data_IF_519543378082
#
_entry.id   IF_519543378082
#
_cell.length_a   1.000
_cell.length_b   1.000
_cell.length_c   1.000
_cell.angle_alpha   90.00
_cell.angle_beta   90.00
_cell.angle_gamma   90.00
#
_symmetry.space_group_name_H-M   'P 1'
#
loop_
_entity.id
_entity.type
_entity.pdbx_description
1 polymer ?
#
# COMPACT_ATOMS: atom_id res chain seq x y z
N UNK A 1 64.32 -29.00 -24.99
CA UNK A 1 63.50 -27.53 -25.77
C UNK A 1 61.38 -28.20 -25.14
N UNK A 2 61.85 -27.10 -23.96
CA UNK A 2 60.68 -26.67 -23.37
C UNK A 2 59.63 -25.54 -23.58
N UNK A 3 58.28 -26.35 -23.94
CA UNK A 3 57.47 -26.05 -24.75
C UNK A 3 56.88 -25.02 -23.13
N UNK A 4 56.60 -23.81 -22.92
CA UNK A 4 55.69 -23.19 -21.82
C UNK A 4 54.14 -23.12 -22.56
N UNK A 5 52.89 -23.85 -21.99
CA UNK A 5 52.20 -23.12 -22.42
C UNK A 5 51.57 -22.28 -21.27
N UNK A 6 51.25 -20.94 -21.90
CA UNK A 6 50.40 -19.80 -21.31
C UNK A 6 49.25 -19.73 -21.19
N UNK A 7 48.17 -20.31 -20.01
CA UNK A 7 47.07 -20.37 -19.93
C UNK A 7 46.51 -18.90 -19.68
N UNK A 8 45.85 -18.29 -20.93
CA UNK A 8 45.99 -17.12 -20.19
C UNK A 8 44.48 -16.92 -19.61
N UNK A 9 44.22 -16.60 -18.40
CA UNK A 9 42.90 -16.55 -17.91
C UNK A 9 42.08 -15.06 -18.06
N UNK A 10 41.33 -15.59 -18.88
CA UNK A 10 40.38 -14.21 -19.24
C UNK A 10 39.39 -13.97 -17.74
N UNK A 11 39.42 -12.94 -17.00
CA UNK A 11 38.53 -12.42 -16.46
C UNK A 11 37.65 -12.26 -16.54
N UNK A 12 36.17 -12.83 -17.15
CA UNK A 12 35.05 -11.93 -17.17
C UNK A 12 34.53 -11.17 -16.01
N UNK A 13 35.16 -9.77 -16.20
CA UNK A 13 34.71 -8.80 -15.24
C UNK A 13 32.57 -8.85 -15.41
N UNK A 14 32.44 -9.13 -14.19
CA UNK A 14 30.91 -9.21 -14.20
C UNK A 14 30.27 -8.03 -14.18
N UNK A 15 30.29 -7.38 -14.42
CA UNK A 15 29.81 -5.24 -14.56
C UNK A 15 28.32 -6.04 -13.77
N UNK A 16 28.10 -5.66 -12.52
CA UNK A 16 27.36 -5.49 -11.68
C UNK A 16 26.61 -4.12 -11.98
N UNK A 17 25.30 -4.17 -13.14
CA UNK A 17 24.63 -2.53 -13.48
C UNK A 17 24.50 -2.16 -12.15
N UNK A 18 24.84 -1.76 -11.29
CA UNK A 18 23.85 -1.06 -10.17
C UNK A 18 22.90 -0.51 -10.59
N UNK A 19 21.43 -1.47 -10.01
CA UNK A 19 19.89 -1.01 -10.42
C UNK A 19 20.00 0.84 -9.95
N UNK A 20 19.34 1.10 -11.00
CA UNK A 20 19.04 2.55 -11.01
C UNK A 20 17.68 2.84 -10.99
N UNK A 21 17.16 4.02 -9.52
CA UNK A 21 16.23 4.52 -9.16
C UNK A 21 15.39 5.56 -10.39
N UNK A 22 14.59 5.37 -11.01
CA UNK A 22 14.33 6.39 -11.68
C UNK A 22 12.71 6.91 -11.65
N UNK A 23 12.10 7.78 -12.63
CA UNK A 23 10.96 8.40 -12.57
C UNK A 23 10.10 8.36 -13.74
N UNK A 24 8.83 7.92 -13.75
CA UNK A 24 8.32 7.84 -15.00
C UNK A 24 6.97 8.06 -14.97
N UNK A 25 6.16 8.68 -15.97
CA UNK A 25 4.85 9.16 -15.82
C UNK A 25 4.30 9.09 -16.92
N UNK A 26 2.81 8.33 -16.32
CA UNK A 26 1.95 7.89 -16.87
C UNK A 26 0.86 8.89 -17.90
N UNK A 27 -0.32 9.02 -18.83
CA UNK A 27 -1.05 9.92 -18.76
C UNK A 27 -2.38 9.05 -19.78
N UNK A 28 -3.14 9.41 -18.91
CA UNK A 28 -4.55 9.17 -19.89
C UNK A 28 -5.75 10.35 -19.77
N UNK A 29 -6.22 10.56 -20.86
CA UNK A 29 -6.91 12.14 -20.91
C UNK A 29 -6.74 12.73 -19.71
N UNK A 30 -7.35 13.86 -18.99
CA UNK A 30 -7.03 14.18 -17.41
C UNK A 30 -6.02 14.24 -16.46
N UNK A 31 -6.08 12.46 -16.51
CA UNK A 31 -5.47 12.15 -15.53
C UNK A 31 -3.70 11.73 -15.61
N UNK A 32 -2.97 12.43 -15.10
CA UNK A 32 -1.21 12.13 -14.65
C UNK A 32 -1.18 10.88 -13.50
N UNK A 33 -0.21 9.87 -13.61
CA UNK A 33 0.46 8.82 -12.77
C UNK A 33 1.80 9.24 -12.83
N UNK A 34 2.43 9.63 -11.62
CA UNK A 34 3.87 9.68 -11.71
C UNK A 34 4.43 8.43 -10.63
N UNK A 35 5.08 7.80 -11.04
CA UNK A 35 6.05 6.79 -10.38
C UNK A 35 7.27 6.67 -10.44
N UNK A 36 7.59 5.57 -9.19
CA UNK A 36 9.60 5.43 -8.98
C UNK A 36 9.42 3.97 -9.54
N UNK A 37 10.62 3.49 -9.39
CA UNK A 37 10.59 2.00 -9.37
C UNK A 37 11.93 2.00 -8.22
N UNK A 38 11.80 2.85 -7.48
CA UNK A 38 12.56 2.42 -6.06
C UNK A 38 11.07 2.39 -5.27
N UNK A 39 10.93 1.39 -4.54
CA UNK A 39 9.54 1.02 -3.91
C UNK A 39 8.49 0.58 -4.67
N UNK A 40 8.49 0.75 -5.80
CA UNK A 40 7.70 1.16 -6.84
C UNK A 40 6.24 1.75 -6.07
N UNK A 41 6.49 2.95 -5.94
CA UNK A 41 5.87 4.18 -5.24
C UNK A 41 5.10 5.03 -6.63
N UNK A 42 4.13 5.34 -5.63
CA UNK A 42 3.62 6.56 -6.66
C UNK A 42 3.39 7.93 -5.81
N UNK A 43 4.21 8.37 -6.54
CA UNK A 43 4.52 9.85 -6.43
C UNK A 43 3.58 10.97 -6.65
N UNK A 44 3.05 11.06 -7.04
CA UNK A 44 1.81 11.78 -7.32
C UNK A 44 0.77 11.52 -8.50
N UNK A 45 -0.42 11.57 -8.14
CA UNK A 45 -1.97 11.61 -8.97
C UNK A 45 -2.47 12.70 -8.66
N UNK A 46 -2.01 13.40 -10.58
CA UNK A 46 -3.14 14.45 -10.70
C UNK A 46 -4.44 14.54 -11.87
N UNK A 47 -4.76 14.96 -10.96
CA UNK A 47 -6.66 15.13 -11.51
C UNK A 47 -7.76 16.25 -11.50
N UNK A 48 -8.19 16.83 -12.19
CA UNK A 48 -9.36 17.76 -11.94
C UNK A 48 -10.28 17.91 -11.39
N UNK A 49 -10.66 19.13 -10.04
CA UNK A 49 -11.53 19.21 -9.64
C UNK A 49 -12.86 19.48 -10.22
N UNK A 50 -14.20 20.02 -9.67
CA UNK A 50 -15.52 20.67 -10.59
C UNK A 50 -15.18 21.30 -10.93
N UNK A 51 -14.03 22.27 -10.94
CA UNK A 51 -14.13 23.88 -11.70
C UNK A 51 -12.87 23.57 -12.78
N UNK A 52 -12.38 21.96 -13.18
CA UNK A 52 -11.17 22.06 -13.86
C UNK A 52 -10.08 22.16 -13.67
N UNK A 53 -10.05 22.54 -11.95
CA UNK A 53 -8.24 23.23 -11.92
C UNK A 53 -7.47 21.42 -11.51
N UNK A 54 -6.49 21.58 -12.28
CA UNK A 54 -5.63 19.94 -11.75
C UNK A 54 -4.71 20.23 -10.68
N UNK A 55 -5.11 19.50 -10.11
CA UNK A 55 -4.31 19.02 -8.31
C UNK A 55 -3.74 17.72 -7.98
N UNK A 56 -2.15 17.82 -7.67
CA UNK A 56 -1.82 16.08 -7.21
C UNK A 56 -3.00 16.15 -5.86
N UNK A 57 -3.62 14.59 -6.05
CA UNK A 57 -4.66 14.52 -5.13
C UNK A 57 -3.94 13.57 -3.69
N UNK A 58 -2.73 12.72 -4.11
CA UNK A 58 -1.49 12.10 -3.17
C UNK A 58 -0.53 12.63 -2.43
N UNK A 59 -0.10 12.71 -1.45
CA UNK A 59 0.88 13.00 -0.39
C UNK A 59 2.02 12.42 -1.02
N UNK A 60 3.06 13.35 -1.23
CA UNK A 60 4.63 12.38 -1.89
C UNK A 60 5.74 13.60 -1.96
N UNK A 61 6.67 13.08 -2.18
CA UNK A 61 8.02 13.59 -2.05
C UNK A 61 7.97 13.85 -4.01
N UNK A 62 9.08 15.22 -3.27
CA UNK A 62 9.36 15.50 -5.17
C UNK A 62 10.54 14.87 -6.12
N UNK A 63 11.56 14.32 -4.67
CA UNK A 63 12.70 13.76 -5.45
C UNK A 63 12.98 12.28 -5.17
N UNK A 64 12.96 10.72 -5.64
CA UNK A 64 13.13 9.94 -5.04
C UNK A 64 14.15 9.82 -4.06
N UNK A 65 15.29 10.74 -4.02
CA UNK A 65 16.45 11.22 -2.55
C UNK A 65 15.54 11.47 -1.42
N UNK A 66 14.61 11.99 -1.21
CA UNK A 66 13.53 12.18 -0.32
C UNK A 66 12.87 10.91 0.38
N UNK A 67 12.82 9.84 -0.49
CA UNK A 67 12.09 8.57 -0.31
C UNK A 67 13.14 7.83 0.36
N UNK A 68 14.60 7.65 -0.05
CA UNK A 68 15.72 6.69 0.14
C UNK A 68 15.71 7.56 1.72
N UNK A 69 15.68 8.76 2.42
CA UNK A 69 16.02 9.81 2.95
C UNK A 69 14.79 10.22 4.06
N UNK A 70 13.53 9.29 4.45
CA UNK A 70 12.40 10.36 4.46
C UNK A 70 12.78 10.65 5.55
N UNK A 71 12.02 12.10 6.11
CA UNK A 71 12.07 12.71 7.34
C UNK A 71 10.91 12.61 8.49
N UNK A 72 9.90 11.72 7.70
CA UNK A 72 8.55 11.12 8.34
C UNK A 72 8.23 10.03 7.90
N UNK A 73 6.99 9.76 7.00
CA UNK A 73 6.23 8.81 6.72
C UNK A 73 7.47 8.24 6.05
N UNK A 74 7.36 6.87 6.14
CA UNK A 74 8.34 5.62 5.04
C UNK A 74 7.64 5.50 3.83
N UNK A 75 6.29 5.14 4.03
CA UNK A 75 5.70 4.33 3.59
C UNK A 75 4.77 5.43 1.99
N UNK A 76 4.99 6.81 2.04
CA UNK A 76 4.11 7.76 0.98
C UNK A 76 4.14 6.68 -0.56
N UNK A 77 2.73 6.25 -0.82
CA UNK A 77 3.15 5.68 -2.24
C UNK A 77 3.53 4.41 -2.27
N UNK A 78 4.40 3.90 -1.64
CA UNK A 78 5.08 2.58 -1.39
C UNK A 78 4.00 1.56 -1.69
N UNK A 79 4.43 0.14 -3.05
CA UNK A 79 3.90 -0.50 -2.75
C UNK A 79 4.67 -1.36 -1.32
N UNK A 80 3.71 -2.70 -0.49
CA UNK A 80 4.07 -2.28 0.95
C UNK A 80 3.53 -4.46 1.13
N UNK A 81 4.73 -4.74 1.46
CA UNK A 81 4.96 -6.46 1.46
C UNK A 81 6.38 -7.22 1.82
N UNK A 82 6.65 -8.56 1.84
CA UNK A 82 5.39 -9.79 1.84
C UNK A 82 4.64 -9.38 2.07
N UNK A 83 4.81 -8.60 3.79
CA UNK A 83 3.40 -8.79 3.86
C UNK A 83 3.18 -7.06 4.89
N UNK A 84 1.81 -6.88 4.09
CA UNK A 84 1.20 -6.08 4.34
C UNK A 84 0.70 -5.45 5.53
N UNK A 85 0.69 -4.69 6.09
CA UNK A 85 -0.06 -4.31 7.81
C UNK A 85 1.22 -4.80 8.74
N UNK A 86 0.88 -5.17 9.68
CA UNK A 86 1.60 -5.78 10.93
C UNK A 86 1.85 -7.56 11.19
N UNK A 87 2.93 -8.03 11.52
CA UNK A 87 2.94 -9.42 11.99
C UNK A 87 3.17 -9.16 13.50
N UNK A 88 2.38 -9.81 14.12
CA UNK A 88 2.39 -9.65 15.76
C UNK A 88 3.65 -10.42 16.30
N UNK A 89 4.21 -10.19 17.17
CA UNK A 89 5.80 -10.96 17.69
C UNK A 89 6.92 -10.58 16.60
N UNK A 90 6.71 -10.26 15.56
CA UNK A 90 7.95 -10.51 14.90
C UNK A 90 7.91 -11.76 14.36
N UNK A 91 7.22 -12.80 14.53
CA UNK A 91 6.91 -14.23 14.26
C UNK A 91 5.96 -14.88 13.62
N UNK A 92 6.46 -15.52 12.88
CA UNK A 92 5.20 -16.62 12.19
C UNK A 92 5.47 -18.14 11.64
N UNK A 93 4.45 -18.88 11.88
CA UNK A 93 4.93 -20.71 11.75
C UNK A 93 4.23 -21.10 10.62
N UNK A 94 5.11 -21.53 9.67
CA UNK A 94 4.97 -22.41 8.32
C UNK A 94 5.47 -23.37 8.27
N UNK A 95 4.49 -24.32 8.10
CA UNK A 95 5.20 -26.00 8.12
C UNK A 95 5.68 -26.77 8.86
N UNK A 96 5.34 -25.67 10.05
CA UNK A 96 5.71 -26.33 11.24
C UNK A 96 7.62 -25.66 11.85
N UNK A 97 7.91 -24.98 11.14
CA UNK A 97 8.80 -24.09 10.97
C UNK A 97 8.43 -22.50 11.27
N UNK A 98 9.01 -22.29 12.80
CA UNK A 98 8.63 -20.73 13.10
C UNK A 98 9.85 -19.92 12.59
N UNK A 99 9.37 -18.83 11.63
CA UNK A 99 10.46 -17.92 11.03
C UNK A 99 10.15 -16.46 12.23
N UNK A 100 11.53 -16.08 12.14
CA UNK A 100 11.59 -14.12 12.49
C UNK A 100 11.76 -13.38 11.85
N UNK A 101 10.93 -12.23 11.74
CA UNK A 101 10.90 -10.92 11.15
C UNK A 101 11.39 -10.10 12.04
N UNK A 102 12.04 -8.97 11.24
CA UNK A 102 12.63 -7.85 11.90
C UNK A 102 11.69 -7.01 12.50
N UNK A 103 12.02 -6.49 13.89
CA UNK A 103 10.79 -5.85 14.47
C UNK A 103 11.54 -4.40 14.50
N UNK A 104 10.51 -3.67 13.75
CA UNK A 104 10.51 -2.38 13.08
C UNK A 104 9.61 -1.86 13.03
N UNK A 105 8.31 -2.18 14.36
CA UNK A 105 7.17 -1.04 14.93
C UNK A 105 6.97 -1.61 16.65
N UNK A 106 6.62 -0.61 17.17
CA UNK A 106 6.35 -0.24 18.58
C UNK A 106 7.28 -1.75 19.63
N UNK A 107 8.79 -2.06 19.30
CA UNK A 107 9.78 -2.41 19.52
C UNK A 107 9.28 -3.76 19.66
N UNK A 108 8.39 -4.51 18.97
CA UNK A 108 7.67 -6.11 19.29
C UNK A 108 7.20 -6.52 17.86
N UNK A 109 6.82 -5.41 17.02
CA UNK A 109 6.07 -6.40 16.07
C UNK A 109 6.87 -5.76 14.63
N UNK A 110 6.51 -6.52 13.45
CA UNK A 110 6.96 -6.13 12.12
C UNK A 110 5.96 -5.62 11.43
N UNK A 111 6.47 -4.24 10.52
CA UNK A 111 5.50 -3.74 9.91
C UNK A 111 5.60 -3.63 8.77
N UNK A 112 5.06 -3.80 7.63
CA UNK A 112 5.20 -3.95 5.85
C UNK A 112 6.30 -4.69 5.61
N UNK A 113 7.04 -5.76 5.87
CA UNK A 113 7.98 -6.58 5.73
C UNK A 113 9.31 -5.88 6.06
N UNK A 114 9.09 -4.98 7.27
CA UNK A 114 10.87 -4.92 7.67
C UNK A 114 11.27 -3.74 7.68
N UNK A 115 12.77 -3.63 7.61
CA UNK A 115 13.09 -2.69 7.33
C UNK A 115 13.71 -2.47 5.87
N UNK A 116 14.12 -3.32 4.94
CA UNK A 116 13.90 -4.24 3.91
C UNK A 116 12.68 -4.22 3.32
N UNK A 117 11.59 -4.17 2.92
CA UNK A 117 10.21 -4.46 2.37
C UNK A 117 10.61 -4.26 1.38
N UNK A 118 9.68 -4.42 0.35
CA UNK A 118 9.42 -4.00 -0.98
C UNK A 118 9.33 -2.83 -1.41
N UNK A 119 9.21 -2.01 -0.33
CA UNK A 119 9.01 -0.77 -0.50
C UNK A 119 10.57 -0.13 -0.53
N UNK A 120 11.57 -0.63 -0.07
CA UNK A 120 12.70 -0.17 -0.11
C UNK A 120 13.68 -1.06 -0.87
N UNK A 121 13.21 -1.02 -2.06
CA UNK A 121 14.28 -2.05 -2.96
C UNK A 121 13.87 -1.53 -4.32
N UNK A 122 14.80 -1.57 -5.26
CA UNK A 122 14.78 -0.91 -6.31
C UNK A 122 13.93 -1.82 -7.43
N UNK A 123 12.58 -1.98 -7.86
CA UNK A 123 11.83 -2.83 -8.81
C UNK A 123 12.96 -2.60 -10.13
N UNK A 124 12.86 -4.23 -11.21
CA UNK A 124 13.57 -3.87 -12.58
C UNK A 124 11.69 -3.00 -13.48
N UNK A 125 11.91 -2.27 -14.59
CA UNK A 125 11.21 -1.93 -15.26
C UNK A 125 11.29 -2.75 -16.67
N UNK A 126 10.07 -3.63 -16.38
CA UNK A 126 10.29 -4.82 -17.60
C UNK A 126 9.75 -4.48 -18.99
N UNK A 127 8.23 -3.40 -18.62
CA UNK A 127 8.04 -2.73 -19.83
C UNK A 127 7.51 -1.77 -19.64
N UNK A 128 7.44 -0.08 -20.12
CA UNK A 128 6.94 1.21 -19.96
C UNK A 128 5.98 1.64 -21.29
N UNK A 129 4.96 2.02 -21.28
CA UNK A 129 4.36 2.94 -22.26
C UNK A 129 3.58 4.22 -21.73
N UNK A 130 3.24 4.50 -22.47
CA UNK A 130 2.26 6.35 -21.67
C UNK A 130 0.94 6.23 -21.23
N UNK A 131 0.33 4.89 -20.93
CA UNK A 131 -0.13 4.14 -19.75
C UNK A 131 0.05 3.14 -19.13
N UNK A 132 0.90 2.46 -19.12
CA UNK A 132 1.10 1.14 -18.07
C UNK A 132 2.54 1.22 -17.98
N UNK A 133 2.90 0.85 -16.54
CA UNK A 133 4.52 0.64 -16.38
C UNK A 133 4.35 -1.19 -15.69
N UNK A 134 5.11 -2.20 -16.25
CA UNK A 134 5.37 -3.22 -15.57
C UNK A 134 6.63 -3.54 -14.38
N UNK A 135 6.89 -3.76 -13.90
CA UNK A 135 7.66 -4.11 -12.62
C UNK A 135 8.07 -4.74 -12.54
N UNK A 136 9.02 -5.69 -11.89
CA UNK A 136 9.51 -7.18 -11.22
C UNK A 136 10.56 -6.97 -10.36
N UNK A 137 9.90 -7.53 -9.48
CA UNK A 137 11.20 -7.79 -8.13
C UNK A 137 10.74 -9.28 -7.73
N UNK A 138 12.90 -9.79 -7.34
CA UNK A 138 12.94 -11.23 -6.47
C UNK A 138 13.37 -10.64 -5.33
N UNK A 139 12.65 -10.87 -4.57
CA UNK A 139 12.81 -10.90 -2.77
C UNK A 139 13.12 -12.28 -2.49
N UNK A 140 14.75 -12.66 -2.31
CA UNK A 140 15.36 -13.35 -2.04
C UNK A 140 15.30 -14.02 -0.80
N UNK A 141 14.97 -15.59 -0.79
CA UNK A 141 15.13 -16.35 0.17
C UNK A 141 16.06 -16.17 1.80
N UNK A 142 14.98 -15.89 2.87
CA UNK A 142 15.92 -15.29 4.20
C UNK A 142 15.98 -14.15 4.02
N UNK A 143 15.47 -12.85 3.06
CA UNK A 143 15.60 -11.73 3.67
C UNK A 143 14.83 -11.42 4.59
N UNK A 144 14.69 -10.39 5.30
CA UNK A 144 13.95 -9.94 6.15
C UNK A 144 13.00 -11.16 7.35
N UNK A 145 14.15 -12.16 6.92
CA UNK A 145 13.20 -13.72 7.68
C UNK A 145 12.03 -14.23 6.82
N UNK A 146 11.78 -14.02 5.42
CA UNK A 146 10.73 -14.88 4.74
C UNK A 146 11.60 -15.61 4.05
N UNK A 147 10.39 -16.75 4.32
CA UNK A 147 11.40 -17.97 3.23
C UNK A 147 10.88 -18.04 2.14
N UNK A 148 11.76 -18.37 0.80
CA UNK A 148 11.48 -18.86 -0.76
C UNK A 148 12.01 -17.45 -1.01
N UNK A 149 12.29 -17.68 -2.28
CA UNK A 149 13.20 -17.43 -3.51
C UNK A 149 11.44 -16.63 -4.08
N UNK A 150 10.51 -15.39 -3.36
CA UNK A 150 9.26 -14.69 -3.87
C UNK A 150 9.39 -13.71 -5.38
N UNK A 151 9.27 -14.41 -6.27
CA UNK A 151 9.19 -13.57 -7.74
C UNK A 151 7.65 -12.57 -7.57
N UNK A 152 7.88 -11.51 -7.88
CA UNK A 152 7.04 -10.20 -8.04
C UNK A 152 6.96 -10.04 -9.48
N UNK A 153 5.54 -9.59 -9.75
CA UNK A 153 5.11 -8.68 -11.07
C UNK A 153 3.86 -7.49 -10.57
N UNK A 154 4.43 -6.72 -10.50
CA UNK A 154 3.31 -5.56 -10.64
C UNK A 154 2.80 -4.84 -12.04
N UNK A 155 2.07 -4.57 -12.19
CA UNK A 155 1.52 -3.43 -13.11
C UNK A 155 0.53 -2.59 -13.19
N UNK A 156 1.15 -1.45 -12.99
CA UNK A 156 0.21 0.17 -12.80
C UNK A 156 -0.15 0.22 -14.43
N UNK A 157 -1.52 0.23 -14.61
CA UNK A 157 -2.58 1.05 -15.46
C UNK A 157 -2.97 2.14 -15.28
N UNK A 158 -3.02 3.53 -16.07
CA UNK A 158 -4.35 4.52 -15.96
C UNK A 158 -4.78 4.28 -17.63
N UNK A 159 -6.19 4.07 -17.17
CA UNK A 159 -7.25 3.29 -17.93
C UNK A 159 -7.79 4.85 -18.68
N UNK A 160 -8.34 4.91 -19.33
CA UNK A 160 -9.30 5.94 -20.27
C UNK A 160 -10.48 5.74 -20.05
N UNK A 161 -10.85 5.55 -18.69
CA UNK A 161 -12.03 5.63 -17.84
C UNK A 161 -11.25 7.00 -16.81
N UNK A 162 -9.89 6.79 -16.67
CA UNK A 162 -9.65 7.76 -15.66
C UNK A 162 -9.28 6.58 -14.03
N UNK A 163 -8.70 5.72 -14.50
CA UNK A 163 -8.65 4.28 -13.27
C UNK A 163 -7.19 4.29 -12.87
N UNK A 164 -6.75 4.50 -12.08
CA UNK A 164 -5.15 3.84 -11.59
C UNK A 164 -5.53 2.13 -11.10
N UNK A 165 -5.45 1.27 -11.96
CA UNK A 165 -5.27 -0.08 -12.03
C UNK A 165 -3.84 -0.59 -11.48
N UNK A 166 -4.19 -1.80 -10.67
CA UNK A 166 -2.65 -2.38 -10.08
C UNK A 166 -3.00 -3.56 -9.72
N UNK A 167 -2.15 -4.09 -10.96
CA UNK A 167 -2.55 -5.64 -11.02
C UNK A 167 -0.87 -6.33 -10.29
N UNK A 168 -0.92 -7.29 -9.17
CA UNK A 168 -0.19 -7.86 -8.38
C UNK A 168 -0.27 -9.47 -9.23
N UNK A 169 1.04 -9.65 -8.80
CA UNK A 169 1.20 -11.50 -9.48
C UNK A 169 2.36 -11.93 -9.00
N UNK A 170 1.89 -13.10 -7.84
CA UNK A 170 3.25 -13.60 -7.32
C UNK A 170 3.53 -15.23 -7.52
N UNK A 171 4.63 -15.27 -7.25
CA UNK A 171 5.13 -17.04 -6.83
C UNK A 171 5.88 -17.31 -6.42
N UNK A 172 6.60 -18.20 -5.74
CA UNK A 172 7.39 -18.91 -4.89
C UNK A 172 7.63 -20.15 -5.07
N UNK A 173 9.09 -20.60 -4.35
CA UNK A 173 9.47 -21.88 -4.74
C UNK A 173 9.90 -22.64 -3.36
N UNK A 174 9.57 -21.88 -2.34
CA UNK A 174 8.86 -22.19 -0.96
C UNK A 174 7.27 -21.73 -0.23
N UNK A 175 7.07 -22.26 0.51
CA UNK A 175 5.75 -21.72 1.10
C UNK A 175 6.22 -20.51 2.03
N UNK A 176 5.72 -19.71 1.85
CA UNK A 176 5.93 -18.19 2.49
C UNK A 176 4.31 -17.12 2.41
N UNK A 177 4.52 -16.45 3.72
CA UNK A 177 3.01 -15.52 3.79
C UNK A 177 3.19 -14.70 2.30
N UNK A 178 2.32 -13.94 1.95
CA UNK A 178 1.98 -13.23 0.75
C UNK A 178 0.77 -12.15 1.16
N UNK A 179 1.09 -11.02 1.23
CA UNK A 179 -0.16 -10.25 1.49
C UNK A 179 0.46 -8.68 0.96
N UNK A 180 -0.12 -8.05 -0.41
CA UNK A 180 0.67 -7.16 -0.59
C UNK A 180 -0.47 -6.08 -0.67
N UNK A 181 0.11 -4.48 -0.86
CA UNK A 181 -0.94 -3.32 -0.96
C UNK A 181 0.05 -2.42 -1.27
N UNK A 182 -0.77 -1.30 -1.94
CA UNK A 182 0.10 0.20 -2.06
C UNK A 182 -0.52 1.22 -1.25
N UNK A 183 0.24 1.72 -0.54
CA UNK A 183 -0.13 2.92 0.20
C UNK A 183 -0.23 4.53 -0.53
N UNK A 184 -0.54 4.99 -1.46
CA UNK A 184 -0.78 6.15 -1.63
C UNK A 184 -1.85 6.53 -0.61
N UNK A 185 -1.52 7.94 -0.39
CA UNK A 185 -2.00 8.56 0.98
C UNK A 185 -2.42 10.11 0.08
N UNK A 186 -4.22 9.73 -0.17
CA UNK A 186 -5.31 10.88 -0.92
C UNK A 186 -5.21 12.24 0.48
N UNK A 187 -5.31 12.73 -0.58
CA UNK A 187 -5.85 14.18 -0.52
C UNK A 187 -6.67 14.84 -1.15
N UNK A 188 -7.74 14.61 -1.55
CA UNK A 188 -8.59 14.85 -2.12
C UNK A 188 -8.50 16.61 -2.85
N UNK A 189 -8.50 17.41 -2.13
CA UNK A 189 -8.33 18.76 -1.97
C UNK A 189 -7.08 19.30 -2.47
N UNK A 190 -6.22 18.34 -2.71
CA UNK A 190 -4.89 18.58 -2.97
C UNK A 190 -4.01 18.40 -1.72
N UNK A 191 -2.63 18.47 -2.04
CA UNK A 191 -1.32 18.02 -1.62
C UNK A 191 -1.03 19.17 -0.38
N UNK A 192 -1.26 19.22 0.71
CA UNK A 192 -1.40 19.99 2.13
C UNK A 192 -2.50 20.87 2.30
N UNK A 193 -3.66 20.74 1.83
CA UNK A 193 -4.74 21.38 1.57
C UNK A 193 -5.89 20.81 2.60
N UNK A 194 -6.35 21.21 3.33
CA UNK A 194 -7.90 20.58 4.16
C UNK A 194 -7.42 19.48 5.34
N UNK A 195 -8.27 19.63 5.96
CA UNK A 195 -7.90 18.00 6.74
C UNK A 195 -9.33 17.31 5.85
N UNK A 196 -8.71 15.64 6.51
CA UNK A 196 -9.68 14.61 5.71
C UNK A 196 -10.89 14.30 6.72
N UNK A 197 -10.95 14.96 7.94
CA UNK A 197 -12.07 15.00 9.01
C UNK A 197 -13.21 15.96 7.71
N UNK A 198 -13.05 16.56 6.58
CA UNK A 198 -14.43 16.97 6.05
C UNK A 198 -14.05 16.11 4.80
N UNK A 199 -14.15 14.91 4.46
CA UNK A 199 -14.41 13.92 3.58
C UNK A 199 -15.40 13.52 3.68
N UNK A 200 -16.92 13.06 3.02
CA UNK A 200 -17.29 11.81 2.96
C UNK A 200 -17.21 10.23 2.50
N UNK A 201 -17.10 9.66 3.59
CA UNK A 201 -16.63 8.26 3.33
C UNK A 201 -17.92 7.26 3.74
N UNK A 202 -17.99 6.36 2.39
CA UNK A 202 -18.29 5.17 2.60
C UNK A 202 -17.72 3.73 2.16
N UNK A 203 -18.25 2.41 3.43
CA UNK A 203 -17.28 1.17 2.96
C UNK A 203 -18.10 0.40 3.12
N UNK A 204 -18.31 -0.60 1.96
CA UNK A 204 -18.96 -1.43 2.20
C UNK A 204 -18.35 -2.91 2.47
N UNK A 205 -18.86 -2.74 4.51
CA UNK A 205 -18.52 -3.78 5.12
C UNK A 205 -19.45 -3.83 6.48
N UNK A 206 -19.77 -4.97 7.02
CA UNK A 206 -20.45 -5.07 8.06
C UNK A 206 -19.74 -5.47 9.09
N UNK A 207 -18.76 -5.58 8.85
CA UNK A 207 -17.59 -6.01 9.98
C UNK A 207 -16.12 -5.44 10.15
N UNK A 208 -15.45 -5.12 11.20
CA UNK A 208 -14.05 -4.90 10.90
C UNK A 208 -13.13 -5.72 12.15
N UNK A 209 -11.98 -5.56 12.03
CA UNK A 209 -11.16 -6.37 12.75
C UNK A 209 -10.57 -5.15 14.00
N UNK A 210 -10.99 -5.50 15.35
CA UNK A 210 -10.94 -4.52 16.73
C UNK A 210 -8.86 -5.18 16.83
N UNK A 211 -8.31 -3.80 17.26
CA UNK A 211 -6.88 -4.00 17.59
C UNK A 211 -6.43 -3.43 18.97
N UNK A 212 -5.50 -4.11 19.32
CA UNK A 212 -4.84 -3.91 20.63
C UNK A 212 -3.88 -2.29 20.77
N UNK A 213 -3.35 -1.85 21.52
CA UNK A 213 -2.82 -0.61 21.98
C UNK A 213 -1.74 -0.40 21.11
N UNK A 214 -1.06 -2.05 20.54
CA UNK A 214 0.25 -1.93 20.13
C UNK A 214 -0.24 -2.30 18.00
N UNK A 215 -1.55 -1.79 17.76
CA UNK A 215 -2.42 -2.10 16.47
C UNK A 215 -1.95 -3.02 15.98
N UNK A 216 -1.87 -4.53 16.67
CA UNK A 216 -2.34 -6.06 16.11
C UNK A 216 -3.45 -6.07 16.34
N UNK A 217 -4.17 -6.99 15.57
CA UNK A 217 -5.10 -7.64 15.66
C UNK A 217 -5.24 -8.44 16.50
N UNK A 218 -6.86 -7.97 17.30
CA UNK A 218 -7.23 -9.39 18.49
C UNK A 218 -7.81 -10.45 18.16
N UNK A 219 -8.32 -11.06 16.87
CA UNK A 219 -8.21 -12.29 16.57
C UNK A 219 -9.97 -11.50 16.52
N UNK A 220 -10.78 -11.10 16.45
CA UNK A 220 -12.00 -10.90 16.41
C UNK A 220 -12.55 -10.09 15.25
N UNK A 221 -13.66 -10.48 14.86
CA UNK A 221 -14.07 -10.21 13.59
C UNK A 221 -15.67 -9.40 13.81
N UNK A 222 -15.58 -7.79 14.46
CA UNK A 222 -16.73 -7.27 14.96
C UNK A 222 -17.80 -6.42 14.20
N UNK A 223 -19.02 -6.50 14.29
CA UNK A 223 -19.94 -5.69 13.61
C UNK A 223 -19.23 -4.45 13.86
N UNK A 224 -19.41 -3.45 12.56
CA UNK A 224 -19.71 -2.03 12.48
C UNK A 224 -21.12 -1.22 13.19
N UNK A 225 -22.26 -2.44 13.50
CA UNK A 225 -23.23 -1.71 13.60
C UNK A 225 -23.45 -1.41 15.43
N UNK A 226 -23.56 -0.07 15.01
CA UNK A 226 -24.00 0.97 16.79
C UNK A 226 -22.40 1.39 17.08
N UNK A 227 -21.61 1.52 16.15
CA UNK A 227 -20.03 1.75 16.51
C UNK A 227 -19.90 2.87 15.54
N UNK A 228 -18.68 3.38 16.51
CA UNK A 228 -18.20 4.79 15.22
C UNK A 228 -17.84 3.91 13.76
N UNK A 229 -17.17 2.79 13.31
CA UNK A 229 -16.95 2.43 12.61
C UNK A 229 -17.73 1.92 11.18
N UNK A 230 -19.22 1.98 11.74
CA UNK A 230 -20.24 1.96 10.56
C UNK A 230 -20.18 2.85 9.60
N UNK A 231 -19.54 2.90 8.42
CA UNK A 231 -19.88 3.58 7.17
C UNK A 231 -20.54 2.47 5.77
N UNK A 232 -21.38 1.86 6.28
CA UNK A 232 -22.14 1.36 5.45
C UNK A 232 -23.31 2.46 4.65
N UNK A 233 -23.13 3.21 5.57
CA UNK A 233 -23.83 4.83 4.29
C UNK A 233 -23.01 5.59 4.49
N UNK A 234 -22.85 6.74 3.69
CA UNK A 234 -21.93 7.67 3.84
C UNK A 234 -22.19 8.99 4.87
N UNK A 235 -20.54 9.05 5.70
CA UNK A 235 -20.40 9.95 6.84
C UNK A 235 -19.22 10.66 6.75
N UNK A 236 -18.94 11.74 7.23
CA UNK A 236 -18.06 13.00 7.45
C UNK A 236 -16.95 11.90 8.34
N UNK A 237 -15.77 11.55 7.84
CA UNK A 237 -14.87 10.96 8.33
C UNK A 237 -14.94 11.46 9.81
N UNK A 238 -15.00 13.02 9.70
CA UNK A 238 -14.63 14.09 11.00
C UNK A 238 -15.67 13.85 12.40
N UNK A 239 -16.91 13.03 11.69
CA UNK A 239 -18.45 13.14 12.51
C UNK A 239 -17.93 12.23 14.04
N UNK A 240 -17.40 11.34 13.57
CA UNK A 240 -17.11 10.23 14.74
C UNK A 240 -16.06 10.06 15.06
N UNK A 241 -14.98 10.01 14.24
CA UNK A 241 -13.18 10.32 14.91
C UNK A 241 -12.92 10.43 16.06
N UNK A 242 -13.46 11.26 16.87
CA UNK A 242 -12.98 12.33 18.47
C UNK A 242 -14.09 11.46 19.44
N UNK A 243 -14.84 10.31 18.67
CA UNK A 243 -15.79 9.89 19.95
C UNK A 243 -14.73 8.64 21.19
N UNK A 244 -15.41 8.92 22.05
CA UNK A 244 -14.49 8.08 23.60
C UNK A 244 -15.23 6.33 23.13
N UNK A 245 -14.33 5.93 22.28
CA UNK A 245 -14.65 4.48 22.08
C UNK A 245 -12.86 4.25 22.18
N UNK A 246 -12.98 2.73 22.46
CA UNK A 246 -11.21 2.21 23.06
C UNK A 246 -10.51 2.31 21.32
N UNK A 247 -10.74 1.65 20.74
CA UNK A 247 -10.80 1.29 18.93
C UNK A 247 -10.43 2.60 18.58
N UNK A 248 -10.98 3.62 18.70
CA UNK A 248 -10.51 4.85 18.28
C UNK A 248 -9.16 5.39 19.63
N UNK A 249 -9.19 5.38 20.25
CA UNK A 249 -8.10 5.42 21.05
C UNK A 249 -6.86 4.79 20.61
N UNK A 250 -6.76 3.88 20.57
CA UNK A 250 -5.77 2.84 20.22
C UNK A 250 -5.10 3.53 18.74
N UNK A 251 -6.05 3.47 18.25
CA UNK A 251 -5.27 4.32 16.74
C UNK A 251 -4.81 5.13 16.66
N UNK A 252 -5.72 6.35 17.99
CA UNK A 252 -5.44 7.98 17.69
C UNK A 252 -6.27 8.93 16.44
N UNK A 253 -7.40 7.39 16.11
CA UNK A 253 -8.55 7.77 15.22
C UNK A 253 -8.53 6.53 14.45
N UNK A 254 -9.09 6.38 12.99
CA UNK A 254 -8.83 5.20 12.09
C UNK A 254 -7.69 4.93 11.80
N UNK A 255 -7.34 3.42 12.35
CA UNK A 255 -6.32 3.03 11.61
C UNK A 255 -6.87 0.93 11.90
N UNK A 256 -7.74 0.42 10.79
CA UNK A 256 -7.84 -0.51 10.82
C UNK A 256 -8.47 -1.49 9.45
N UNK A 257 -8.79 -2.51 9.95
CA UNK A 257 -9.50 -3.45 8.74
C UNK A 257 -10.45 -3.66 8.57
N UNK A 258 -11.50 -3.33 7.88
CA UNK A 258 -12.73 -3.48 7.06
C UNK A 258 -12.70 -5.06 6.62
N UNK A 259 -13.29 -6.03 6.75
CA UNK A 259 -14.02 -6.79 6.60
C UNK A 259 -14.71 -6.91 5.38
N UNK A 260 -14.34 -6.81 3.97
CA UNK A 260 -15.27 -6.34 2.95
C UNK A 260 -16.40 -6.98 2.75
N UNK A 261 -17.63 -7.09 2.58
CA UNK A 261 -18.83 -8.05 2.53
C UNK A 261 -18.87 -8.25 0.77
N UNK A 262 -18.13 -9.02 0.44
CA UNK A 262 -18.19 -9.84 -1.08
C UNK A 262 -18.77 -10.60 -1.12
N UNK A 263 -19.43 -10.64 -2.75
CA UNK A 263 -20.26 -11.56 -3.54
C UNK A 263 -19.59 -12.51 -4.29
N UNK A 264 -18.59 -12.43 -4.67
CA UNK A 264 -17.72 -13.24 -5.29
C UNK A 264 -16.29 -13.19 -5.36
N UNK A 265 -15.21 -14.18 -5.76
CA UNK A 265 -13.85 -13.70 -5.56
C UNK A 265 -13.18 -12.65 -6.25
N UNK A 266 -14.34 -11.78 -7.47
CA UNK A 266 -13.80 -10.90 -8.37
C UNK A 266 -13.75 -9.47 -8.02
N UNK A 267 -13.17 -8.93 -8.90
CA UNK A 267 -12.92 -7.27 -8.11
C UNK A 267 -14.49 -6.42 -8.35
N UNK A 268 -14.85 -6.20 -6.95
CA UNK A 268 -16.45 -5.16 -6.61
C UNK A 268 -15.57 -4.46 -6.09
N UNK A 269 -16.87 -3.33 -5.55
CA UNK A 269 -16.70 -2.37 -5.21
C UNK A 269 -16.66 -2.62 -3.32
N UNK A 270 -15.42 -1.41 -2.98
CA UNK A 270 -15.01 -1.62 -1.35
C UNK A 270 -15.13 -0.19 -0.43
N UNK A 271 -14.73 0.87 -0.99
CA UNK A 271 -15.17 1.93 -0.61
C UNK A 271 -15.39 3.19 -1.73
N UNK A 272 -15.98 4.37 -1.37
CA UNK A 272 -16.00 5.54 -1.85
C UNK A 272 -15.70 6.98 -1.02
N UNK A 273 -14.96 7.39 -1.06
CA UNK A 273 -14.12 8.67 -0.24
C UNK A 273 -14.81 9.78 -1.59
N UNK A 274 -14.86 11.21 -1.02
CA UNK A 274 -15.36 12.39 -1.74
C UNK A 274 -15.29 13.57 -0.98
N UNK A 275 -14.91 14.80 -1.57
CA UNK A 275 -14.90 15.79 -0.94
C UNK A 275 -15.21 16.77 -0.98
N UNK A 276 -16.58 17.43 -0.78
CA UNK A 276 -17.67 18.17 -0.91
C UNK A 276 -16.93 19.50 -1.97
N UNK A 277 -15.79 20.09 -1.01
CA UNK A 277 -15.34 21.55 -1.16
C UNK A 277 -14.66 21.08 -3.24
N UNK A 278 -13.90 20.21 -3.22
CA UNK A 278 -13.33 20.11 -4.43
C UNK A 278 -14.08 19.38 -5.89
N UNK A 279 -15.24 18.24 -4.99
CA UNK A 279 -16.19 17.88 -5.67
C UNK A 279 -15.35 16.47 -5.77
N UNK A 280 -14.36 16.45 -5.79
CA UNK A 280 -12.96 14.73 -6.03
C UNK A 280 -13.98 13.94 -5.13
N UNK A 281 -13.34 12.75 -6.01
CA UNK A 281 -13.77 11.56 -5.47
C UNK A 281 -12.65 10.41 -5.77
N UNK A 282 -12.39 9.42 -4.83
CA UNK A 282 -12.09 8.06 -4.86
C UNK A 282 -12.73 6.94 -4.84
N UNK A 283 -12.77 6.01 -5.34
CA UNK A 283 -13.84 4.86 -5.86
C UNK A 283 -12.81 3.97 -5.87
N UNK A 284 -12.92 2.70 -4.43
CA UNK A 284 -12.03 2.06 -4.62
C UNK A 284 -12.73 0.55 -4.97
N UNK A 285 -12.01 -0.03 -5.76
CA UNK A 285 -12.33 -1.83 -6.15
C UNK A 285 -11.49 -2.78 -6.14
N UNK A 286 -11.73 -3.95 -5.35
CA UNK A 286 -10.94 -4.80 -5.67
C UNK A 286 -11.21 -6.36 -5.54
N UNK A 287 -10.59 -7.29 -5.80
CA UNK A 287 -10.77 -8.45 -5.30
C UNK A 287 -10.38 -9.01 -3.84
N UNK A 288 -9.83 -8.28 -3.28
CA UNK A 288 -9.40 -8.50 -1.87
C UNK A 288 -10.50 -8.80 -0.46
N UNK A 289 -10.84 -9.19 0.51
CA UNK A 289 -11.41 -9.36 1.46
C UNK A 289 -11.01 -8.39 2.79
N UNK A 290 -10.20 -7.39 2.89
CA UNK A 290 -10.03 -6.65 2.97
C UNK A 290 -9.54 -4.90 2.80
N UNK A 291 -10.14 -3.67 3.48
CA UNK A 291 -9.77 -2.34 3.35
C UNK A 291 -9.32 -2.03 4.70
N UNK A 292 -7.86 -1.53 4.75
CA UNK A 292 -7.31 -0.72 5.60
C UNK A 292 -7.13 0.60 5.54
N UNK A 293 -8.19 0.98 6.23
CA UNK A 293 -8.18 2.80 6.39
C UNK A 293 -7.35 3.81 7.15
N UNK A 294 -6.59 4.23 7.03
CA UNK A 294 -5.71 5.42 8.13
C UNK A 294 -6.32 6.51 7.91
N UNK A 295 -6.12 7.18 8.86
CA UNK A 295 -6.70 8.50 8.96
C UNK A 295 -5.88 9.55 8.77
N UNK A 296 -4.37 8.98 9.10
CA UNK A 296 -2.84 10.33 8.50
C UNK A 296 -2.70 11.11 10.05
N UNK A 297 -3.14 9.88 11.24
CA UNK A 297 -2.76 10.21 12.67
C UNK A 297 -1.62 10.32 13.21
N UNK A 298 -0.75 10.10 12.31
CA UNK A 298 1.19 10.33 12.49
C UNK A 298 1.16 11.48 12.08
N UNK A 299 0.68 12.04 11.13
CA UNK A 299 1.44 13.51 10.44
C UNK A 299 1.80 14.62 11.58
N UNK A 300 2.66 15.16 11.33
CA UNK A 300 3.25 16.42 12.54
C UNK A 300 2.97 17.04 11.57
N UNK A 301 3.43 17.53 10.62
CA UNK A 301 3.71 18.81 9.79
C UNK A 301 5.31 18.92 9.61
N UNK A 302 5.92 18.28 10.31
CA UNK A 302 7.22 18.34 9.85
C UNK A 302 7.92 17.63 8.28
N UNK A 303 7.18 16.91 8.04
CA UNK A 303 7.09 16.41 6.76
C UNK A 303 6.56 17.26 5.72
N UNK A 304 6.90 17.80 4.57
CA UNK A 304 6.76 18.38 3.09
C UNK A 304 6.58 16.93 2.12
N UNK A 305 5.14 17.76 1.79
CA UNK A 305 4.30 17.15 0.45
C UNK A 305 5.66 17.51 -0.92
N UNK A 306 5.29 17.46 -1.95
CA UNK A 306 6.28 17.34 -2.97
C UNK A 306 5.90 18.97 -3.99
N UNK A 307 4.99 19.21 -3.26
CA UNK A 307 4.55 21.14 -3.51
C UNK A 307 5.47 21.85 -2.56
N UNK A 308 5.70 21.28 -1.56
CA UNK A 308 6.79 22.06 -0.41
C UNK A 308 5.79 22.23 0.55
N UNK A 309 4.70 22.16 0.74
CA UNK A 309 3.40 22.30 2.06
C UNK A 309 3.84 21.11 3.08
N UNK A 310 3.94 21.41 4.19
CA UNK A 310 3.47 20.78 5.63
C UNK A 310 2.37 19.28 5.35
N UNK A 311 2.50 18.60 5.35
CA UNK A 311 2.01 17.36 5.62
C UNK A 311 1.28 17.17 7.12
N UNK A 312 0.82 17.71 7.75
CA UNK A 312 -0.11 17.87 8.72
C UNK A 312 -0.86 16.60 9.09
N UNK A 313 -1.39 16.73 10.55
CA UNK A 313 -2.27 15.65 11.49
C UNK A 313 -3.94 15.83 10.69
N UNK A 314 -3.73 14.86 9.59
CA UNK A 314 -5.38 14.14 9.32
C UNK A 314 -5.57 15.00 7.92
N UNK A 315 -3.90 15.21 7.51
CA UNK A 315 -4.35 15.78 5.79
C UNK A 315 -3.97 15.02 4.91
N UNK A 316 -4.39 13.88 5.24
CA UNK A 316 -4.40 12.64 3.88
C UNK A 316 -4.80 11.33 4.86
N UNK A 317 -5.55 10.22 3.45
CA UNK A 317 -5.90 9.16 4.05
C UNK A 317 -4.86 8.02 2.93
N UNK A 318 -4.57 6.94 3.55
CA UNK A 318 -4.17 5.30 3.39
C UNK A 318 -5.78 4.66 3.10
N UNK A 319 -6.10 3.92 2.11
CA UNK A 319 -6.91 3.03 1.36
C UNK A 319 -6.33 2.37 1.04
N UNK A 320 -5.92 0.83 1.85
CA UNK A 320 -5.55 -0.31 1.58
C UNK A 320 -5.85 -1.39 0.97
N UNK A 321 -6.27 -1.69 -0.14
CA UNK A 321 -6.68 -3.34 -0.48
C UNK A 321 -6.33 -4.30 0.24
N UNK A 322 -5.84 -5.04 0.72
CA UNK A 322 -5.78 -6.17 1.06
C UNK A 322 -6.19 -7.20 1.93
N UNK A 323 -5.41 -8.45 2.10
CA UNK A 323 -5.89 -9.59 3.17
C UNK A 323 -5.62 -8.92 4.59
N UNK A 324 -6.66 -9.87 5.32
CA UNK A 324 -6.66 -8.69 6.91
C UNK A 324 -5.07 -9.20 7.41
N UNK A 325 -4.79 -8.20 8.32
CA UNK A 325 -3.66 -7.44 9.02
C UNK A 325 -3.39 -9.09 10.04
N UNK A 326 -2.28 -9.39 10.01
CA UNK A 326 -1.14 -10.68 10.90
C UNK A 326 -2.12 -11.63 10.82
N UNK A 327 -2.75 -11.98 9.72
CA UNK A 327 -3.81 -13.39 8.83
C UNK A 327 -3.17 -14.28 9.17
N UNK A 328 -1.66 -14.31 9.09
CA UNK A 328 -0.28 -15.46 9.32
C UNK A 328 -0.31 -15.96 11.02
N UNK A 329 -0.87 -15.52 12.11
CA UNK A 329 -1.14 -15.71 13.39
C UNK A 329 -2.31 -16.01 13.24
N UNK A 330 -3.41 -16.10 12.58
CA UNK A 330 -5.40 -16.38 13.02
C UNK A 330 -5.35 -17.23 12.03
N UNK A 331 -5.54 -18.39 12.34
CA UNK A 331 -6.00 -19.34 11.62
C UNK A 331 -7.22 -19.28 11.10
N UNK A 332 -8.45 -18.54 11.42
CA UNK A 332 -9.56 -17.73 11.50
C UNK A 332 -9.45 -16.72 10.09
N UNK A 333 -8.58 -16.19 9.87
CA UNK A 333 -8.49 -15.05 9.19
C UNK A 333 -8.40 -15.90 7.21
N UNK A 334 -8.46 -15.36 6.35
CA UNK A 334 -8.29 -14.93 5.26
C UNK A 334 -6.90 -15.95 5.00
N UNK A 335 -6.72 -16.84 4.44
CA UNK A 335 -5.29 -17.32 4.26
C UNK A 335 -4.23 -16.68 3.49
N UNK A 336 -3.07 -16.82 3.89
CA UNK A 336 -1.97 -15.28 3.51
C UNK A 336 -0.87 -16.72 2.89
N UNK A 337 -1.33 -17.80 3.23
CA UNK A 337 0.54 -18.72 2.38
C UNK A 337 0.22 -18.98 1.28
N UNK A 338 1.68 -18.31 1.07
CA UNK A 338 1.31 -18.93 -1.21
C UNK A 338 2.43 -19.77 -0.79
N UNK A 339 2.20 -21.28 -1.55
CA UNK A 339 3.14 -22.49 -2.14
C UNK A 339 3.75 -22.55 -2.97
N UNK A 340 4.66 -23.63 -3.55
CA UNK A 340 5.53 -23.81 -4.83
C UNK A 340 4.01 -24.41 -5.48
N UNK A 341 3.82 -23.88 -6.48
CA UNK A 341 3.49 -23.77 -8.07
C UNK A 341 1.94 -22.86 -7.74
N UNK A 342 1.58 -22.78 -6.88
CA UNK A 342 0.94 -21.69 -6.75
C UNK A 342 0.68 -20.34 -7.09
N UNK A 343 -0.18 -19.50 -7.25
CA UNK A 343 -0.23 -18.36 -7.80
C UNK A 343 -0.58 -17.16 -7.00
N UNK A 344 -0.02 -15.77 -6.21
CA UNK A 344 -1.00 -15.11 -5.91
C UNK A 344 -1.25 -13.83 -6.65
N UNK A 345 -2.19 -13.62 -6.31
CA UNK A 345 -3.01 -12.34 -7.51
C UNK A 345 -3.53 -11.60 -6.87
N UNK A 346 -3.53 -10.30 -7.23
CA UNK A 346 -4.26 -8.88 -6.69
C UNK A 346 -4.74 -7.67 -7.50
N UNK A 347 -5.88 -7.54 -7.73
CA UNK A 347 -5.79 -6.24 -8.45
C UNK A 347 -6.92 -5.27 -7.30
N UNK A 348 -6.53 -3.74 -7.64
CA UNK A 348 -6.92 -2.96 -6.82
C UNK A 348 -6.83 -1.47 -8.01
N UNK A 349 -8.50 -1.63 -7.89
CA UNK A 349 -8.59 -0.04 -8.82
C UNK A 349 -9.04 1.04 -8.39
N UNK A 350 -8.07 2.06 -8.49
CA UNK A 350 -8.70 3.64 -7.78
C UNK A 350 -9.65 4.65 -8.93
N UNK A 351 -10.64 4.66 -9.37
CA UNK A 351 -11.27 5.17 -10.03
C UNK A 351 -11.48 6.75 -9.70
N UNK A 352 -11.15 7.56 -10.22
CA UNK A 352 -10.92 8.90 -10.10
C UNK A 352 -12.19 9.71 -10.53
N UNK A 353 -12.94 10.89 -10.34
CA UNK A 353 -13.69 11.57 -10.64
C UNK A 353 -14.10 12.80 -9.86
N UNK A 354 -15.62 13.45 -10.18
CA UNK A 354 -15.75 14.94 -9.73
C UNK A 354 -17.55 14.32 -9.95
N UNK A 355 -17.71 14.42 -8.39
CA UNK A 355 -19.63 13.98 -8.54
C UNK A 355 -20.33 15.62 -8.55
N UNK A 356 -21.43 15.29 -9.68
CA UNK A 356 -22.29 15.45 -10.41
C UNK A 356 -23.07 16.29 -8.87
N UNK A 357 -23.20 17.49 -8.51
CA UNK A 357 -24.01 18.00 -7.71
C UNK A 357 -25.39 17.73 -7.95
#
# INVERSE_FOLDING_TARGET
MNKAVIISLLALSLFSCEKKANVYTLHSGNTSLTVTNYGARVMSIVTPDKYGIMENIVAGHKTVEEYVHPVGERFLGACVGPVANRIGGAAFEVDGEVYHTPINDNGHNTLHGGFKGVDNLIWDVVSVCDTAIVLHLLHPDGLEGYPGNLEMTMTYTLTSAGEFRIDYLATTDKATPVNFSNHPFFCLRGEGNGSVEDYLMQINASHYIPIDAESIPTGEIAPVDGTPFDFREPHLIGERIGMEDQQLINARGYDHNWCIDKTTDGVEFVCHVSDPVSGRFVEVLSDQPGLQFYSGNFFDGHEKGSNGNPLGFRSSIALETQKWPDAVNHPDFTPVILKPGEQYTHTCIYRFGVSEE
#
